data_IF_970175102888
#
_entry.id   IF_970175102888
#
_cell.length_a   1.000
_cell.length_b   1.000
_cell.length_c   1.000
_cell.angle_alpha   90.00
_cell.angle_beta   90.00
_cell.angle_gamma   90.00
#
_symmetry.space_group_name_H-M   'P 1'
#
loop_
_entity.id
_entity.type
_entity.pdbx_description
1 polymer ?
#
# COMPACT_ATOMS: atom_id res chain seq x y z
N UNK A 1 -16.48 -20.30 -25.15
CA UNK A 1 -15.49 -18.93 -26.34
C UNK A 1 -15.00 -18.33 -24.53
N UNK A 2 -14.30 -18.68 -23.87
CA UNK A 2 -13.87 -17.53 -23.36
C UNK A 2 -12.39 -16.86 -23.72
N UNK A 3 -12.92 -15.80 -24.75
CA UNK A 3 -12.58 -14.64 -24.39
C UNK A 3 -11.76 -13.80 -23.96
N UNK A 4 -9.76 -14.55 -24.36
CA UNK A 4 -8.88 -13.79 -23.74
C UNK A 4 -9.02 -12.07 -23.48
N UNK A 5 -9.70 -11.73 -22.95
CA UNK A 5 -9.91 -10.61 -22.46
C UNK A 5 -8.71 -10.08 -21.43
N UNK A 6 -8.15 -9.01 -22.58
CA UNK A 6 -6.81 -8.34 -21.52
C UNK A 6 -7.23 -7.65 -20.43
N UNK A 7 -6.68 -7.69 -19.20
CA UNK A 7 -7.00 -6.84 -18.48
C UNK A 7 -6.27 -5.60 -18.62
N UNK A 8 -7.21 -4.40 -18.31
CA UNK A 8 -6.30 -3.82 -18.48
C UNK A 8 -5.48 -3.26 -16.99
N UNK A 9 -4.02 -2.85 -17.12
CA UNK A 9 -3.55 -2.84 -16.13
C UNK A 9 -2.65 -1.40 -16.18
N UNK A 10 -3.04 -0.56 -14.90
CA UNK A 10 -2.24 0.87 -15.09
C UNK A 10 -0.93 1.08 -14.07
N UNK A 11 0.13 1.55 -14.92
CA UNK A 11 1.24 0.96 -13.76
C UNK A 11 0.62 2.87 -13.12
N UNK A 12 1.69 3.00 -12.15
CA UNK A 12 2.18 4.22 -11.30
C UNK A 12 3.33 4.68 -12.07
N UNK A 13 3.32 6.04 -12.00
CA UNK A 13 4.28 6.89 -12.83
C UNK A 13 5.98 6.58 -12.33
N UNK A 14 6.88 6.91 -13.13
CA UNK A 14 8.01 5.92 -13.05
C UNK A 14 8.51 6.84 -11.53
N UNK A 15 7.70 8.10 -11.23
CA UNK A 15 8.54 9.04 -10.39
C UNK A 15 8.02 8.24 -9.12
N UNK A 16 7.10 7.76 -8.71
CA UNK A 16 5.85 7.72 -7.89
C UNK A 16 5.70 6.25 -7.37
N UNK A 17 6.11 5.23 -8.20
CA UNK A 17 6.37 3.94 -8.40
C UNK A 17 6.52 3.35 -7.06
N UNK A 18 7.81 3.92 -7.06
CA UNK A 18 8.59 3.11 -6.11
C UNK A 18 9.81 4.26 -5.11
N UNK A 19 10.27 4.17 -3.96
CA UNK A 19 11.08 5.02 -2.96
C UNK A 19 12.26 3.51 -2.46
N UNK A 20 13.36 4.24 -3.02
CA UNK A 20 14.37 3.32 -2.21
C UNK A 20 14.40 3.05 -0.99
N UNK A 21 14.81 2.06 -0.31
CA UNK A 21 15.31 1.78 0.77
C UNK A 21 16.13 2.77 1.39
N UNK A 22 15.57 3.44 2.46
CA UNK A 22 15.93 4.68 2.97
C UNK A 22 15.48 5.17 4.65
N UNK A 23 16.78 5.57 5.34
CA UNK A 23 15.83 6.27 6.96
C UNK A 23 15.09 7.12 6.68
N UNK A 24 14.25 7.42 7.43
CA UNK A 24 13.55 8.36 8.02
C UNK A 24 12.77 9.11 8.76
N UNK A 25 13.06 10.72 8.63
CA UNK A 25 12.76 10.98 9.92
C UNK A 25 11.30 11.49 10.13
N UNK A 26 11.23 10.30 11.90
CA UNK A 26 9.72 10.17 12.23
C UNK A 26 9.58 11.97 13.04
N UNK A 27 8.54 12.59 12.10
CA UNK A 27 7.98 13.53 12.99
C UNK A 27 7.29 13.60 14.45
N UNK A 28 6.75 14.19 15.46
CA UNK A 28 6.05 14.09 16.32
C UNK A 28 4.33 13.71 16.23
N UNK A 29 4.13 14.36 15.31
CA UNK A 29 2.38 14.16 14.78
C UNK A 29 2.37 13.12 13.94
N UNK A 30 1.62 11.70 14.50
CA UNK A 30 1.31 10.77 13.35
C UNK A 30 0.64 11.25 12.33
N UNK A 31 -0.46 12.43 12.30
CA UNK A 31 -1.08 12.59 11.37
C UNK A 31 0.21 12.80 9.98
N UNK A 32 1.40 12.65 10.31
CA UNK A 32 2.31 13.30 9.20
C UNK A 32 3.26 12.00 8.44
N UNK A 33 2.63 10.58 9.51
CA UNK A 33 3.70 9.53 8.77
C UNK A 33 3.46 8.91 7.59
N UNK A 34 2.29 9.63 6.60
CA UNK A 34 2.40 9.64 5.27
C UNK A 34 3.54 9.22 4.26
N UNK A 35 3.71 8.25 3.57
CA UNK A 35 4.66 8.29 2.96
C UNK A 35 5.02 9.65 1.88
N UNK A 36 3.76 10.11 1.14
CA UNK A 36 4.08 10.92 0.53
C UNK A 36 4.86 12.46 1.06
N UNK A 37 4.08 11.96 2.79
CA UNK A 37 4.86 13.60 3.32
C UNK A 37 5.94 13.70 3.84
N UNK A 38 6.59 12.48 3.67
CA UNK A 38 7.77 12.05 4.61
C UNK A 38 8.84 11.90 3.39
N UNK A 39 8.30 11.93 2.34
CA UNK A 39 9.40 12.09 1.16
C UNK A 39 9.80 13.36 0.33
N UNK A 40 8.48 14.01 0.94
CA UNK A 40 8.87 15.73 0.80
C UNK A 40 9.28 16.24 1.33
N UNK A 41 9.66 15.95 2.71
CA UNK A 41 10.74 16.66 3.67
C UNK A 41 12.27 16.79 3.48
N UNK A 42 12.67 15.27 2.52
CA UNK A 42 13.92 14.76 2.06
C UNK A 42 14.47 15.26 0.92
N UNK A 43 13.87 16.38 0.18
CA UNK A 43 14.09 16.43 -1.57
C UNK A 43 13.35 16.64 -2.34
N UNK A 44 13.95 16.12 -3.77
CA UNK A 44 12.99 17.01 -4.89
C UNK A 44 11.99 15.83 -5.46
N UNK A 45 10.75 15.44 -4.84
CA UNK A 45 9.64 14.91 -5.68
C UNK A 45 9.26 13.15 -4.48
N UNK A 46 8.24 12.76 -4.34
CA UNK A 46 7.24 13.23 -5.31
C UNK A 46 5.83 13.17 -4.45
N UNK A 47 4.41 13.62 -5.04
CA UNK A 47 3.10 13.66 -4.24
C UNK A 47 3.14 12.03 -4.50
N UNK A 48 1.98 12.04 -3.76
CA UNK A 48 0.89 10.94 -3.69
C UNK A 48 1.23 9.71 -4.58
N UNK A 49 0.80 8.92 -4.65
CA UNK A 49 1.20 7.73 -5.54
C UNK A 49 0.14 8.28 -7.12
N UNK A 50 0.34 8.51 -8.15
CA UNK A 50 -0.32 8.68 -9.31
C UNK A 50 0.68 7.76 -10.32
N UNK A 51 -1.07 7.55 -11.29
CA UNK A 51 -1.52 6.66 -12.53
C UNK A 51 -1.58 7.44 -13.48
N UNK A 52 -2.90 7.81 -13.71
CA UNK A 52 -3.44 8.50 -14.65
C UNK A 52 -4.44 9.39 -13.98
N UNK A 53 -4.71 10.35 -15.02
CA UNK A 53 -5.27 11.29 -14.60
C UNK A 53 -6.90 10.72 -13.69
N UNK A 54 -7.33 11.49 -12.75
CA UNK A 54 -8.68 10.85 -12.02
C UNK A 54 -10.05 10.56 -12.82
N UNK A 55 -10.12 11.63 -13.86
CA UNK A 55 -11.20 10.94 -15.14
C UNK A 55 -11.24 10.13 -16.00
N UNK A 56 -9.59 9.43 -16.32
CA UNK A 56 -9.40 8.09 -16.72
C UNK A 56 -9.59 6.93 -15.99
N UNK A 57 -9.05 7.21 -14.46
CA UNK A 57 -9.17 6.25 -13.45
C UNK A 57 -10.83 5.91 -13.54
N UNK A 58 -11.63 6.89 -13.31
CA UNK A 58 -13.20 6.78 -13.19
C UNK A 58 -13.74 5.86 -14.11
N UNK A 59 -13.21 6.40 -15.52
CA UNK A 59 -13.82 5.23 -16.48
C UNK A 59 -13.43 3.68 -16.19
N UNK A 60 -12.73 3.57 -15.76
CA UNK A 60 -11.87 2.04 -15.65
C UNK A 60 -12.70 1.58 -14.77
N UNK A 61 -12.83 2.30 -13.42
CA UNK A 61 -13.63 1.22 -12.42
C UNK A 61 -15.07 1.94 -12.61
N UNK A 62 -15.95 2.55 -13.75
CA UNK A 62 -17.31 2.12 -13.94
C UNK A 62 -17.05 0.69 -14.55
N UNK A 63 -16.22 0.98 -15.96
CA UNK A 63 -16.51 0.07 -16.76
C UNK A 63 -16.20 -1.87 -16.46
N UNK A 64 -15.57 -1.52 -14.91
CA UNK A 64 -15.34 -2.61 -14.50
C UNK A 64 -15.95 -3.57 -13.21
N UNK A 65 -15.36 -4.60 -12.55
CA UNK A 65 -16.76 -5.06 -11.49
C UNK A 65 -15.55 -5.41 -10.00
N UNK A 66 -14.27 -5.44 -11.01
CA UNK A 66 -12.69 -6.14 -10.01
C UNK A 66 -11.96 -5.03 -10.27
N UNK A 67 -10.89 -5.21 -9.37
CA UNK A 67 -9.42 -4.04 -9.14
C UNK A 67 -9.02 -4.91 -8.25
N UNK A 68 -7.76 -5.38 -8.87
CA UNK A 68 -6.35 -5.88 -8.13
C UNK A 68 -4.69 -5.11 -7.92
N UNK A 69 -4.40 -4.76 -7.13
CA UNK A 69 -3.03 -4.50 -6.92
C UNK A 69 -2.00 -4.68 -5.86
N UNK A 70 -0.93 -4.86 -6.06
CA UNK A 70 -0.04 -5.42 -5.28
C UNK A 70 1.06 -4.47 -4.72
N UNK A 71 1.35 -4.00 -3.62
CA UNK A 71 2.48 -3.60 -2.37
C UNK A 71 3.46 -4.20 -2.02
N UNK A 72 4.07 -3.69 -2.18
CA UNK A 72 5.47 -4.43 -1.40
C UNK A 72 6.33 -3.05 -0.79
N UNK A 73 6.57 -3.46 0.34
CA UNK A 73 7.15 -2.66 1.42
C UNK A 73 8.62 -3.67 1.61
N UNK A 74 9.97 -2.26 1.71
CA UNK A 74 11.31 -2.91 2.11
C UNK A 74 11.61 -2.41 3.38
N UNK A 75 12.24 -3.65 4.23
CA UNK A 75 12.26 -3.11 5.57
C UNK A 75 13.69 -3.37 5.89
N UNK A 76 14.20 -3.06 6.72
CA UNK A 76 15.38 -3.27 7.72
C UNK A 76 15.24 -2.51 9.10
N UNK A 77 15.52 -3.58 9.98
CA UNK A 77 15.54 -2.64 11.48
C UNK A 77 14.00 -2.73 11.99
N UNK A 78 13.13 -2.65 10.74
CA UNK A 78 11.71 -2.06 11.14
C UNK A 78 10.64 -3.15 10.87
N UNK A 79 9.62 -3.12 11.51
CA UNK A 79 8.15 -3.37 11.01
C UNK A 79 6.88 -2.89 10.39
N UNK A 80 6.37 -3.81 9.33
CA UNK A 80 5.49 -2.98 8.52
C UNK A 80 4.70 -4.02 8.81
N UNK A 81 4.09 -5.34 9.60
CA UNK A 81 2.82 -5.68 9.52
C UNK A 81 2.82 -6.53 11.45
N UNK A 82 3.04 -7.79 11.52
CA UNK A 82 3.06 -8.26 12.79
C UNK A 82 4.24 -7.98 13.56
N UNK A 83 4.32 -7.35 14.27
CA UNK A 83 5.47 -6.61 15.65
C UNK A 83 5.66 -8.70 16.58
N UNK A 84 6.67 -9.28 16.00
CA UNK A 84 7.26 -10.15 17.14
C UNK A 84 7.65 -9.93 17.99
N UNK A 85 8.47 -8.95 18.53
CA UNK A 85 8.73 -8.24 19.70
C UNK A 85 8.10 -8.70 20.92
N UNK A 86 6.82 -7.36 20.39
CA UNK A 86 5.64 -6.92 20.94
C UNK A 86 4.19 -7.94 21.09
N UNK A 87 4.46 -8.78 19.94
CA UNK A 87 3.09 -10.02 19.59
C UNK A 87 2.01 -9.41 19.74
N UNK A 88 2.09 -8.42 18.52
CA UNK A 88 0.76 -7.22 18.24
C UNK A 88 1.42 -6.97 16.73
N UNK A 89 0.29 -6.17 16.19
CA UNK A 89 -0.05 -5.96 14.45
C UNK A 89 -0.46 -4.30 14.87
N UNK A 90 0.10 -3.63 15.65
CA UNK A 90 0.06 -1.70 16.38
C UNK A 90 1.09 -1.26 14.79
N UNK A 91 2.05 -2.27 14.46
CA UNK A 91 3.11 -1.56 13.34
C UNK A 91 1.97 -1.81 11.94
N UNK A 92 0.99 -2.63 11.60
CA UNK A 92 0.53 -2.62 10.85
C UNK A 92 -0.01 -1.60 9.81
N UNK A 93 0.77 -1.22 8.91
CA UNK A 93 0.36 0.18 7.88
C UNK A 93 -0.87 0.03 7.81
N UNK A 94 -1.05 1.88 7.22
CA UNK A 94 -2.55 1.99 6.78
C UNK A 94 -2.50 2.56 5.15
N UNK A 95 -3.45 1.89 4.46
CA UNK A 95 -3.34 2.67 2.75
C UNK A 95 -4.61 2.97 2.90
N UNK A 96 -3.90 4.34 2.23
CA UNK A 96 -4.84 5.52 1.52
C UNK A 96 -5.50 4.62 -0.28
N UNK A 97 -7.23 4.62 -0.22
CA UNK A 97 -7.77 4.26 -1.13
C UNK A 97 -8.14 5.51 -2.22
N UNK A 98 -8.22 5.07 -3.59
CA UNK A 98 -8.85 6.00 -4.18
C UNK A 98 -10.00 6.75 -4.23
N UNK A 99 -10.65 6.29 -3.29
CA UNK A 99 -12.07 6.40 -2.92
C UNK A 99 -12.12 7.45 -1.78
N UNK A 100 -10.74 7.54 -0.79
CA UNK A 100 -10.23 8.52 0.10
C UNK A 100 -10.91 7.56 1.67
N UNK A 101 -11.11 6.31 1.61
CA UNK A 101 -10.80 5.59 3.07
C UNK A 101 -9.69 5.10 2.89
N UNK A 102 -9.22 5.24 4.25
CA UNK A 102 -7.91 4.46 5.04
C UNK A 102 -8.00 3.42 5.77
N UNK A 103 -7.70 1.91 5.07
CA UNK A 103 -7.55 1.39 5.63
C UNK A 103 -6.05 0.67 6.38
N UNK A 104 -6.53 -0.07 7.66
CA UNK A 104 -5.47 -0.88 8.53
C UNK A 104 -5.39 -2.05 7.60
N UNK A 105 -3.86 -2.54 6.81
CA UNK A 105 -3.78 -4.20 6.74
C UNK A 105 -4.04 -5.18 7.72
N UNK A 106 -3.86 -5.18 8.79
CA UNK A 106 -4.52 -5.89 9.87
C UNK A 106 -5.66 -5.76 10.12
N UNK A 107 -6.55 -4.46 10.47
CA UNK A 107 -7.51 -4.45 10.83
C UNK A 107 -9.08 -5.04 9.94
N UNK A 108 -8.23 -4.12 9.01
CA UNK A 108 -9.63 -4.46 7.43
C UNK A 108 -8.99 -5.80 6.52
N UNK A 109 -8.66 -6.28 7.10
CA UNK A 109 -8.14 -7.25 5.89
C UNK A 109 -9.09 -8.24 5.24
N UNK A 110 -10.18 -8.48 6.09
CA UNK A 110 -11.25 -8.83 5.23
C UNK A 110 -12.37 -8.40 5.58
N UNK A 111 -13.27 -6.78 4.36
CA UNK A 111 -14.09 -6.52 4.61
C UNK A 111 -15.26 -7.46 4.23
N UNK A 112 -16.29 -7.76 4.73
CA UNK A 112 -17.84 -8.48 4.36
C UNK A 112 -18.98 -7.93 4.21
N UNK A 113 -19.51 -8.06 3.24
CA UNK A 113 -21.03 -7.57 3.28
C UNK A 113 -21.81 -8.49 3.76
N UNK A 114 -23.17 -7.82 4.02
CA UNK A 114 -24.14 -8.29 4.44
C UNK A 114 -24.51 -9.83 4.09
N UNK A 115 -24.41 -10.32 2.59
CA UNK A 115 -24.27 -11.56 1.62
C UNK A 115 -23.20 -12.76 2.35
N UNK A 116 -22.23 -11.93 3.54
CA UNK A 116 -20.96 -12.88 3.73
C UNK A 116 -20.14 -12.55 2.71
N UNK A 117 -19.83 -12.30 1.77
CA UNK A 117 -19.20 -12.48 0.24
C UNK A 117 -18.09 -11.22 0.82
N UNK A 118 -16.94 -11.54 0.41
CA UNK A 118 -16.17 -10.40 0.77
C UNK A 118 -15.82 -9.20 -0.07
N UNK A 119 -16.03 -8.21 -0.29
CA UNK A 119 -16.30 -6.91 -0.98
C UNK A 119 -14.52 -6.01 -1.06
N UNK A 120 -13.73 -6.52 -0.35
CA UNK A 120 -12.21 -6.22 -0.31
C UNK A 120 -11.66 -6.94 0.73
N UNK A 121 -10.27 -7.66 0.24
CA UNK A 121 -9.47 -8.93 0.98
C UNK A 121 -8.26 -8.24 0.67
N UNK A 122 -7.36 -8.09 1.94
CA UNK A 122 -5.72 -7.78 1.89
C UNK A 122 -4.79 -9.26 2.11
N UNK A 123 -4.05 -9.96 0.87
CA UNK A 123 -3.76 -10.76 1.25
C UNK A 123 -2.18 -10.48 1.96
N UNK A 124 -1.72 -10.85 2.76
CA UNK A 124 -0.08 -10.72 3.69
C UNK A 124 0.88 -11.63 3.76
N UNK A 125 1.67 -11.34 2.64
CA UNK A 125 3.19 -12.40 3.02
C UNK A 125 4.04 -11.51 3.60
N UNK A 126 4.13 -11.46 4.89
CA UNK A 126 5.03 -10.83 5.70
C UNK A 126 6.98 -11.33 5.95
N UNK A 127 7.88 -10.84 5.81
CA UNK A 127 9.34 -10.87 6.03
C UNK A 127 9.55 -10.06 6.59
N UNK A 128 8.72 -9.05 7.39
CA UNK A 128 9.49 -7.85 8.29
C UNK A 128 9.33 -8.14 9.31
N UNK A 129 8.57 -9.19 9.61
CA UNK A 129 7.89 -9.66 11.89
C UNK A 129 9.07 -9.26 12.64
N UNK A 130 10.30 -9.00 12.21
CA UNK A 130 11.49 -9.34 12.78
C UNK A 130 12.25 -8.10 12.23
N UNK A 131 12.97 -6.87 13.64
CA UNK A 131 13.25 -6.10 13.30
C UNK A 131 14.92 -5.90 12.61
N UNK A 132 15.19 -7.58 11.56
CA UNK A 132 16.40 -7.96 11.26
C UNK A 132 17.40 -7.10 10.70
N UNK A 133 18.80 -7.25 10.94
CA UNK A 133 19.99 -6.82 10.37
C UNK A 133 19.60 -6.96 8.50
N UNK A 134 19.15 -8.21 8.18
CA UNK A 134 19.60 -8.37 7.16
C UNK A 134 18.61 -7.31 6.09
N UNK A 135 17.33 -7.18 6.58
CA UNK A 135 16.47 -6.87 5.90
C UNK A 135 15.15 -7.96 5.87
N UNK A 136 14.17 -7.50 5.01
CA UNK A 136 12.88 -8.16 4.88
C UNK A 136 11.96 -7.48 3.69
N UNK A 137 10.88 -8.28 3.16
CA UNK A 137 9.77 -7.80 2.57
C UNK A 137 8.40 -7.94 3.45
N UNK A 138 7.51 -7.30 3.33
CA UNK A 138 6.12 -7.47 3.43
C UNK A 138 5.17 -7.16 1.63
N UNK A 139 4.60 -8.04 1.51
CA UNK A 139 3.74 -7.76 0.43
C UNK A 139 2.23 -7.75 0.90
N UNK A 140 1.28 -6.65 0.03
CA UNK A 140 0.17 -6.45 0.38
C UNK A 140 -0.88 -6.86 -0.59
N UNK A 141 -0.98 -7.86 -1.04
CA UNK A 141 -2.02 -8.22 -2.29
C UNK A 141 -3.44 -7.83 -1.83
N UNK A 142 -4.13 -6.69 -2.63
CA UNK A 142 -5.01 -6.45 -2.66
C UNK A 142 -6.04 -6.26 -3.35
N UNK A 143 -7.53 -7.14 -3.56
CA UNK A 143 -8.26 -7.23 -4.29
C UNK A 143 -9.53 -6.54 -3.56
N UNK A 144 -10.59 -5.77 -4.56
CA UNK A 144 -11.58 -5.09 -4.70
C UNK A 144 -12.90 -5.52 -5.62
N UNK A 145 -14.16 -5.90 -5.22
CA UNK A 145 -15.33 -5.91 -6.04
C UNK A 145 -15.95 -4.88 -5.88
N UNK A 146 -15.38 -3.71 -5.53
CA UNK A 146 -15.85 -2.36 -5.80
C UNK A 146 -14.64 -1.63 -6.19
N UNK A 147 -14.11 -1.72 -7.44
CA UNK A 147 -13.25 -0.39 -8.54
C UNK A 147 -12.73 0.41 -7.92
N UNK A 148 -13.75 1.34 -6.96
CA UNK A 148 -13.67 2.70 -7.31
C UNK A 148 -12.46 2.44 -5.72
N UNK A 149 -12.37 1.32 -5.25
CA UNK A 149 -11.13 1.64 -3.91
C UNK A 149 -9.67 1.23 -4.13
N UNK A 150 -9.29 1.00 -5.57
CA UNK A 150 -8.14 1.11 -5.88
C UNK A 150 -8.24 1.67 -7.08
N UNK A 151 -7.03 2.63 -7.50
CA UNK A 151 -5.62 2.08 -6.49
C UNK A 151 -5.30 2.58 -5.25
N UNK A 152 -3.90 2.50 -4.61
CA UNK A 152 -3.73 2.64 -3.47
C UNK A 152 -3.17 3.92 -3.86
N UNK A 153 -2.77 5.06 -3.06
CA UNK A 153 -2.76 6.69 -3.58
C UNK A 153 -1.94 7.06 -2.41
N UNK A 154 -1.21 6.47 -1.24
CA UNK A 154 -0.63 6.17 -0.08
C UNK A 154 -0.47 5.70 0.99
N UNK A 155 0.64 5.34 1.57
CA UNK A 155 0.75 4.64 2.63
C UNK A 155 1.39 5.02 3.79
N UNK A 156 1.27 5.03 4.93
CA UNK A 156 1.08 5.54 6.36
C UNK A 156 2.59 3.92 7.05
N UNK A 157 3.21 4.39 7.43
CA UNK A 157 3.90 3.43 8.03
C UNK A 157 4.34 4.03 9.79
N UNK A 158 4.34 2.99 10.50
CA UNK A 158 4.61 3.20 12.11
C UNK A 158 5.79 2.83 12.55
N UNK A 159 6.39 1.97 12.61
CA UNK A 159 7.49 1.86 12.92
C UNK A 159 9.13 1.89 12.48
N UNK A 160 9.25 3.40 11.84
CA UNK A 160 10.43 3.86 11.53
C UNK A 160 10.81 5.36 12.98
N UNK A 161 11.76 6.10 12.61
CA UNK A 161 12.25 7.30 12.92
C UNK A 161 14.04 6.83 13.49
N UNK A 162 14.32 6.16 13.96
CA UNK A 162 15.80 5.49 14.48
C UNK A 162 16.63 5.60 13.36
N UNK A 163 17.32 6.42 13.42
CA UNK A 163 19.11 6.56 11.99
C UNK A 163 18.92 4.75 11.46
N UNK A 164 18.90 3.78 12.34
CA UNK A 164 19.17 2.72 11.78
C UNK A 164 17.92 1.98 10.94
N UNK A 165 16.73 2.22 10.91
CA UNK A 165 15.68 1.80 10.25
C UNK A 165 15.67 2.52 9.08
N UNK A 166 15.43 1.37 8.00
CA UNK A 166 14.87 1.76 6.84
C UNK A 166 13.77 1.25 6.46
N UNK A 167 13.38 1.84 5.41
CA UNK A 167 12.32 2.01 4.48
C UNK A 167 12.09 2.25 3.03
N UNK A 168 11.41 1.59 2.61
CA UNK A 168 11.39 1.60 1.18
C UNK A 168 9.98 1.19 0.79
N UNK A 169 9.42 1.17 -0.47
CA UNK A 169 8.46 0.28 -1.88
C UNK A 169 8.31 0.20 -2.88
N UNK A 170 7.86 -0.56 -3.31
CA UNK A 170 7.21 -0.34 -5.00
C UNK A 170 5.71 -1.13 -4.79
N UNK A 171 5.21 -0.24 -5.59
CA UNK A 171 3.63 -0.81 -6.26
C UNK A 171 3.49 -1.22 -7.51
N UNK A 172 3.08 -2.10 -7.64
CA UNK A 172 2.90 -3.06 -8.98
C UNK A 172 1.38 -1.97 -9.56
N UNK A 173 1.23 -2.00 -10.68
CA UNK A 173 -0.37 -1.36 -11.45
C UNK A 173 -1.11 -2.09 -10.75
N UNK A 174 -2.22 -0.88 -11.01
CA UNK A 174 -3.76 -1.77 -10.42
C UNK A 174 -3.86 -1.68 -11.89
N UNK A 175 -5.05 -3.48 -11.55
CA UNK A 175 -5.54 -4.34 -12.85
C UNK A 175 -7.06 -3.92 -12.81
N UNK A 176 -7.62 -4.66 -13.94
CA UNK A 176 -9.41 -4.55 -13.43
C UNK A 176 -9.57 -5.43 -14.32
N UNK A 177 -11.09 -5.89 -14.01
CA UNK A 177 -11.70 -6.52 -14.68
C UNK A 177 -13.12 -7.12 -14.43
#
# INVERSE_FOLDING_TARGET
HTSGIAKPCVPATAASKAFRLSSLKKPESSSAWWMSSLIQEGGNGTERLFYVPRSQMNFLQLLHHRAEQSITVMCRKSVVYYDNANKNFNSAADLLLSNGQVVNTHLHRRVRGESGTSHFEIKVKDGCADRSESGGTATFDLTAKNPEYLPVLDMKMVDFGDESQLLGYYVDAVCFS
#
